data_IF_019091527425
#
_entry.id   IF_019091527425
#
_cell.length_a   1.000
_cell.length_b   1.000
_cell.length_c   1.000
_cell.angle_alpha   90.00
_cell.angle_beta   90.00
_cell.angle_gamma   90.00
#
_symmetry.space_group_name_H-M   'P 1'
#
loop_
_entity.id
_entity.type
_entity.pdbx_description
1 polymer ?
#
# COMPACT_ATOMS: atom_id res chain seq x y z
N UNK A 1 -10.79 41.27 -4.56
CA UNK A 1 -10.08 40.12 -5.16
C UNK A 1 -9.60 39.20 -4.03
N UNK A 2 -9.31 40.00 -2.60
CA UNK A 2 -8.93 39.25 -1.91
C UNK A 2 -9.50 38.59 -0.90
N UNK A 3 -10.93 39.36 -1.12
CA UNK A 3 -11.76 38.68 0.19
C UNK A 3 -12.52 37.28 -0.69
N UNK A 4 -12.90 37.32 -1.79
CA UNK A 4 -13.05 36.63 -2.63
C UNK A 4 -12.35 34.93 -2.03
N UNK A 5 -10.61 35.19 -2.61
CA UNK A 5 -9.86 33.96 -2.02
C UNK A 5 -9.27 33.75 -0.40
N UNK A 6 -9.86 34.43 0.21
CA UNK A 6 -10.20 34.01 2.00
C UNK A 6 -11.48 33.52 2.06
N UNK A 7 -12.81 33.85 1.74
CA UNK A 7 -13.54 32.76 1.16
C UNK A 7 -13.71 31.48 1.55
N UNK A 8 -12.71 31.51 -0.26
CA UNK A 8 -12.68 30.23 -0.88
C UNK A 8 -11.94 29.22 -0.04
N UNK A 9 -10.89 29.64 0.74
CA UNK A 9 -9.96 28.88 1.60
C UNK A 9 -10.54 28.21 2.81
N UNK A 10 -11.95 29.22 3.30
CA UNK A 10 -12.56 28.80 4.24
C UNK A 10 -13.54 28.00 4.08
N UNK A 11 -14.31 27.87 2.38
CA UNK A 11 -15.13 26.71 2.38
C UNK A 11 -14.65 25.50 2.50
N UNK A 12 -13.26 25.52 1.45
CA UNK A 12 -12.37 24.26 1.09
C UNK A 12 -11.83 23.66 2.34
N UNK A 13 -11.55 24.46 3.52
CA UNK A 13 -11.42 23.95 4.79
C UNK A 13 -12.61 22.98 5.49
N UNK A 14 -13.78 23.93 5.25
CA UNK A 14 -14.58 23.21 5.63
C UNK A 14 -15.96 21.97 4.77
N UNK A 15 -14.89 21.96 3.60
CA UNK A 15 -15.57 20.74 3.02
C UNK A 15 -14.16 19.35 3.24
N UNK A 16 -12.88 20.01 3.58
CA UNK A 16 -12.08 19.05 4.54
C UNK A 16 -12.36 18.49 5.03
N UNK A 17 -12.88 19.31 6.33
CA UNK A 17 -13.53 19.08 7.34
C UNK A 17 -14.27 17.79 7.19
N UNK A 18 -15.34 17.55 6.25
CA UNK A 18 -16.14 16.56 6.02
C UNK A 18 -15.66 15.45 5.52
N UNK A 19 -14.19 15.52 4.97
CA UNK A 19 -13.68 14.29 4.61
C UNK A 19 -13.31 13.31 6.27
N UNK A 20 -14.44 12.22 5.81
CA UNK A 20 -13.94 10.96 7.03
C UNK A 20 -12.58 10.26 6.89
N UNK A 21 -11.97 10.50 7.91
CA UNK A 21 -10.16 10.17 7.73
C UNK A 21 -10.78 8.55 8.41
N UNK A 22 -10.23 7.74 7.79
CA UNK A 22 -10.36 6.78 8.79
C UNK A 22 -9.44 6.85 9.85
N UNK A 23 -10.32 6.04 10.97
CA UNK A 23 -10.26 5.61 12.41
C UNK A 23 -8.81 5.43 12.50
N UNK A 24 -7.82 5.59 13.29
CA UNK A 24 -6.05 5.01 13.49
C UNK A 24 -6.64 3.42 13.61
N UNK A 25 -7.76 2.82 14.18
CA UNK A 25 -7.73 1.53 14.16
C UNK A 25 -7.68 0.63 12.89
N UNK A 26 -8.70 1.53 11.93
CA UNK A 26 -9.10 0.73 10.60
C UNK A 26 -7.83 1.10 9.87
N UNK A 27 -6.89 2.37 9.86
CA UNK A 27 -5.48 2.44 9.49
C UNK A 27 -4.65 1.25 9.84
N UNK A 28 -4.88 0.91 10.87
CA UNK A 28 -4.00 -0.31 11.43
C UNK A 28 -4.26 -2.04 10.66
N UNK A 29 -5.33 -2.26 11.06
CA UNK A 29 -5.93 -3.55 10.15
C UNK A 29 -6.33 -3.17 8.90
N UNK A 30 -5.90 -2.24 8.16
CA UNK A 30 -5.76 -2.64 6.43
C UNK A 30 -3.85 -2.30 6.21
N UNK A 31 -3.45 -1.91 6.76
CA UNK A 31 -2.14 -1.99 6.86
C UNK A 31 -1.38 -3.32 7.61
N UNK A 32 -1.74 -3.82 8.07
CA UNK A 32 -1.33 -5.53 9.03
C UNK A 32 -1.86 -6.14 7.94
N UNK A 33 -3.28 -6.05 7.04
CA UNK A 33 -3.64 -7.13 6.08
C UNK A 33 -2.82 -7.11 4.66
N UNK A 34 -2.46 -5.78 4.30
CA UNK A 34 -1.36 -5.68 3.30
C UNK A 34 0.27 -6.33 3.62
N UNK A 35 0.54 -6.03 4.75
CA UNK A 35 1.62 -6.90 5.34
C UNK A 35 1.99 -8.36 5.59
N UNK A 36 0.42 -8.68 5.73
CA UNK A 36 0.17 -10.37 5.71
C UNK A 36 0.03 -10.60 4.05
N UNK A 37 -0.20 -10.00 2.92
CA UNK A 37 -0.73 -10.17 1.71
C UNK A 37 1.11 -10.20 1.38
N UNK A 38 1.85 -9.18 1.68
CA UNK A 38 2.95 -9.51 1.14
C UNK A 38 3.85 -10.36 1.62
N UNK A 39 3.79 -10.74 2.83
CA UNK A 39 4.36 -12.04 3.63
C UNK A 39 4.50 -13.10 2.92
N UNK A 40 3.64 -13.23 2.38
CA UNK A 40 2.80 -14.41 1.48
C UNK A 40 3.56 -14.76 -0.10
N UNK A 41 3.14 -13.16 -0.35
CA UNK A 41 4.19 -13.09 -1.99
C UNK A 41 5.26 -13.03 -1.89
N UNK A 42 6.03 -12.89 -0.82
CA UNK A 42 7.11 -12.74 -0.54
C UNK A 42 7.63 -14.57 -0.45
N UNK A 43 7.26 -15.04 0.20
CA UNK A 43 7.50 -16.39 0.52
C UNK A 43 7.53 -17.39 -1.15
N UNK A 44 6.02 -17.11 -1.56
CA UNK A 44 5.71 -17.72 -3.30
C UNK A 44 6.87 -17.37 -3.92
N UNK A 45 7.02 -15.73 -3.88
CA UNK A 45 8.61 -15.84 -5.18
C UNK A 45 9.71 -16.54 -4.89
N UNK A 46 10.43 -16.23 -3.55
CA UNK A 46 11.49 -16.82 -3.16
C UNK A 46 11.21 -18.31 -2.99
N UNK A 47 10.53 -19.02 -2.91
CA UNK A 47 10.31 -20.41 -3.25
C UNK A 47 10.33 -20.82 -5.06
N UNK A 48 9.63 -20.03 -5.81
CA UNK A 48 9.88 -19.96 -7.08
C UNK A 48 10.99 -19.89 -7.45
N UNK A 49 11.91 -18.86 -6.86
CA UNK A 49 13.16 -18.55 -7.41
C UNK A 49 14.16 -19.40 -7.12
N UNK A 50 13.97 -20.42 -6.13
CA UNK A 50 14.49 -21.13 -5.45
C UNK A 50 14.48 -22.54 -6.43
N UNK A 51 13.42 -22.82 -6.65
CA UNK A 51 13.19 -23.99 -7.69
C UNK A 51 13.59 -23.86 -8.91
N UNK A 52 13.00 -23.19 -9.50
CA UNK A 52 14.23 -21.92 -10.98
C UNK A 52 15.49 -22.20 -11.11
N UNK A 53 15.81 -21.97 -9.53
CA UNK A 53 17.66 -21.57 -10.11
C UNK A 53 18.16 -23.94 -9.27
N UNK A 54 17.44 -24.48 -8.95
CA UNK A 54 17.64 -25.66 -8.93
C UNK A 54 17.01 -26.34 -10.31
N UNK A 55 16.22 -26.04 -11.04
CA UNK A 55 16.13 -26.37 -12.23
C UNK A 55 16.92 -26.33 -13.03
N UNK A 56 17.30 -24.85 -13.56
CA UNK A 56 18.24 -24.13 -13.93
C UNK A 56 20.21 -24.84 -13.98
N UNK A 57 20.20 -24.76 -12.84
CA UNK A 57 21.57 -25.62 -12.52
C UNK A 57 21.73 -27.21 -12.96
N UNK A 58 20.42 -28.03 -12.59
CA UNK A 58 20.34 -29.16 -13.08
C UNK A 58 20.17 -29.62 -14.91
N UNK A 59 19.85 -28.37 -15.15
CA UNK A 59 19.85 -28.16 -16.76
C UNK A 59 21.14 -27.55 -17.16
N UNK A 60 21.88 -26.43 -16.84
CA UNK A 60 23.22 -25.99 -17.61
C UNK A 60 24.29 -26.67 -16.72
N UNK A 61 24.24 -27.15 -15.63
CA UNK A 61 25.56 -28.03 -15.05
C UNK A 61 25.43 -29.31 -14.92
N UNK A 62 25.21 -29.91 -16.08
CA UNK A 62 25.08 -31.19 -16.56
C UNK A 62 25.61 -31.03 -18.10
#
# INVERSE_FOLDING_TARGET
MFQKAIQFLKEVRNELANVTWPTREELIGSTLAVLVLCLIMAIFVGLVDKFLTFVFRSFYGG
#
